data_IF_799294889433
#
_entry.id   IF_799294889433
#
_cell.length_a   1.000
_cell.length_b   1.000
_cell.length_c   1.000
_cell.angle_alpha   90.00
_cell.angle_beta   90.00
_cell.angle_gamma   90.00
#
_symmetry.space_group_name_H-M   'P 1'
#
loop_
_entity.id
_entity.type
_entity.pdbx_description
1 polymer ?
#
# COMPACT_ATOMS: atom_id res chain seq x y z
N UNK A 1 -10.16 1.37 19.41
CA UNK A 1 -10.13 0.10 20.12
C UNK A 1 -9.65 -0.73 18.95
N UNK A 2 -10.18 -1.72 19.18
CA UNK A 2 -9.62 -3.15 18.29
C UNK A 2 -10.10 -2.83 17.10
N UNK A 3 -11.06 -1.96 16.64
CA UNK A 3 -11.58 -1.66 14.62
C UNK A 3 -10.14 -1.40 14.03
N UNK A 4 -9.57 -0.35 14.75
CA UNK A 4 -7.84 -0.20 13.89
C UNK A 4 -7.34 -0.67 14.07
N UNK A 5 -6.83 -1.60 15.12
CA UNK A 5 -6.06 -2.78 14.98
C UNK A 5 -6.74 -3.82 13.96
N UNK A 6 -7.80 -4.06 13.97
CA UNK A 6 -8.28 -5.30 12.81
C UNK A 6 -7.89 -4.39 11.06
N UNK A 7 -8.27 -3.20 11.10
CA UNK A 7 -7.69 -2.61 9.76
C UNK A 7 -6.48 -2.80 9.34
N UNK A 8 -5.72 -2.45 10.18
CA UNK A 8 -3.93 -2.29 10.31
C UNK A 8 -3.76 -3.76 9.85
N UNK A 9 -3.95 -4.74 10.64
CA UNK A 9 -3.82 -6.16 10.22
C UNK A 9 -4.01 -6.68 9.37
N UNK A 10 -5.16 -6.08 8.41
CA UNK A 10 -5.51 -6.51 7.53
C UNK A 10 -5.19 -6.33 6.42
N UNK A 11 -4.87 -4.94 6.67
CA UNK A 11 -3.86 -4.61 5.60
C UNK A 11 -2.39 -5.22 5.44
N UNK A 12 -1.83 -5.11 6.47
CA UNK A 12 -0.87 -5.90 6.86
C UNK A 12 -0.74 -7.23 6.28
N UNK A 13 -1.76 -7.62 6.17
CA UNK A 13 -2.41 -9.25 5.56
C UNK A 13 -1.72 -9.37 4.12
N UNK A 14 -2.80 -8.31 3.62
CA UNK A 14 -2.61 -8.18 2.27
C UNK A 14 -0.84 -7.72 1.64
N UNK A 15 -0.70 -7.34 2.48
CA UNK A 15 0.71 -6.67 1.87
C UNK A 15 2.10 -8.02 2.22
N UNK A 16 1.53 -8.91 3.24
CA UNK A 16 2.51 -10.10 3.03
C UNK A 16 3.13 -10.84 1.86
N UNK A 17 2.30 -11.69 0.93
CA UNK A 17 2.82 -12.09 -0.15
C UNK A 17 4.26 -11.45 -1.02
N UNK A 18 4.07 -9.80 -0.39
CA UNK A 18 4.88 -9.34 -1.23
C UNK A 18 6.15 -8.98 -0.17
N UNK A 19 6.33 -9.35 1.18
CA UNK A 19 7.78 -9.64 1.62
C UNK A 19 8.45 -10.65 1.45
N UNK A 20 8.36 -11.69 0.70
CA UNK A 20 9.11 -12.70 -0.19
C UNK A 20 10.34 -11.94 -1.11
N UNK A 21 10.24 -10.68 -1.57
CA UNK A 21 10.34 -10.12 -2.43
C UNK A 21 11.32 -8.63 -2.43
N UNK A 22 10.51 -8.13 -0.89
CA UNK A 22 10.33 -6.67 -0.30
C UNK A 22 10.99 -6.73 0.93
N UNK A 23 11.70 -6.25 1.47
CA UNK A 23 12.63 -5.63 2.73
C UNK A 23 11.76 -5.19 3.37
N UNK A 24 11.54 -5.39 5.07
CA UNK A 24 10.90 -4.05 6.11
C UNK A 24 12.05 -3.32 5.96
N UNK A 25 11.88 -1.86 6.01
CA UNK A 25 11.89 -0.87 6.66
C UNK A 25 11.09 0.41 7.50
N UNK A 26 12.10 1.29 7.46
CA UNK A 26 10.98 2.36 8.15
C UNK A 26 11.12 3.74 7.49
N UNK A 27 10.11 4.27 7.07
CA UNK A 27 10.26 6.32 6.61
C UNK A 27 9.25 6.60 7.33
N UNK A 28 9.47 8.28 7.42
CA UNK A 28 8.94 9.01 7.80
C UNK A 28 8.20 8.41 10.06
N UNK A 29 9.00 7.50 10.31
CA UNK A 29 8.85 6.74 11.12
C UNK A 29 8.18 5.55 11.41
N UNK A 30 7.30 5.17 9.60
CA UNK A 30 6.46 3.95 9.75
C UNK A 30 6.83 2.96 9.08
N UNK A 31 6.31 1.59 9.91
CA UNK A 31 6.79 0.81 8.73
C UNK A 31 7.02 0.63 7.75
N UNK A 32 7.47 0.15 7.00
CA UNK A 32 7.63 -0.54 5.58
C UNK A 32 7.74 -1.28 4.80
N UNK A 33 7.26 -1.29 3.62
CA UNK A 33 8.52 -2.50 2.61
C UNK A 33 9.12 -1.78 1.50
N UNK A 34 10.34 -2.22 1.13
CA UNK A 34 10.58 -1.63 -0.15
C UNK A 34 11.31 -2.56 -0.87
N UNK A 35 11.78 -2.11 -2.08
CA UNK A 35 12.53 -3.32 -2.92
C UNK A 35 13.95 -3.22 -2.18
N UNK A 36 14.86 -4.59 -1.97
CA UNK A 36 16.08 -4.66 -0.93
C UNK A 36 17.07 -3.98 -2.25
N UNK A 37 17.92 -2.74 -1.50
CA UNK A 37 18.92 -1.95 -1.92
C UNK A 37 18.20 -0.89 -2.73
N UNK A 38 17.32 -0.19 -2.33
CA UNK A 38 16.82 0.64 -3.13
C UNK A 38 16.68 1.68 -2.13
N UNK A 39 16.43 3.45 -2.39
CA UNK A 39 16.75 4.05 -1.57
C UNK A 39 15.37 4.52 -1.11
N UNK A 40 15.50 5.39 -0.05
CA UNK A 40 14.13 5.26 1.24
C UNK A 40 13.00 5.79 0.85
N UNK A 41 13.09 6.63 -0.58
CA UNK A 41 12.05 6.94 -1.00
C UNK A 41 11.33 6.10 -2.40
N UNK A 42 12.00 4.95 -2.22
CA UNK A 42 11.31 3.56 -2.96
C UNK A 42 10.85 2.51 -2.42
N UNK A 43 9.94 2.54 -2.05
CA UNK A 43 9.07 1.59 -1.01
C UNK A 43 7.97 1.43 -1.18
N UNK A 44 7.45 0.18 -1.35
CA UNK A 44 6.24 0.07 -2.41
C UNK A 44 4.91 0.37 -1.59
N UNK A 45 5.17 -0.09 -0.01
CA UNK A 45 3.91 0.94 1.03
C UNK A 45 4.64 0.84 2.60
N UNK A 46 3.93 1.79 3.15
CA UNK A 46 4.13 2.06 4.16
C UNK A 46 2.49 2.33 4.65
N UNK A 47 2.63 1.89 6.33
CA UNK A 47 1.70 2.23 6.91
C UNK A 47 1.36 3.18 8.28
N UNK A 48 0.99 3.51 8.15
CA UNK A 48 0.46 4.54 9.78
C UNK A 48 -0.71 4.45 10.53
N UNK A 49 -0.75 4.05 11.78
CA UNK A 49 -2.55 4.32 12.42
C UNK A 49 -2.48 5.58 13.38
N UNK A 50 -3.63 5.76 12.79
CA UNK A 50 -3.70 7.46 13.70
C UNK A 50 -5.27 6.87 14.72
N UNK A 51 -5.46 8.18 15.69
CA UNK A 51 -6.40 7.84 16.17
C UNK A 51 -8.27 7.66 15.58
N UNK A 52 -8.11 8.05 13.81
CA UNK A 52 -9.37 7.45 13.13
C UNK A 52 -9.29 6.74 12.14
N UNK A 53 -7.88 6.21 11.73
CA UNK A 53 -8.21 5.68 10.80
C UNK A 53 -6.80 4.96 10.22
N UNK A 54 -6.44 4.32 9.48
CA UNK A 54 -5.09 3.80 9.00
C UNK A 54 -5.27 4.10 7.40
N UNK A 55 -3.37 4.97 7.43
CA UNK A 55 -3.27 5.32 6.06
C UNK A 55 -2.02 4.41 5.61
N UNK A 56 -2.39 4.22 4.34
CA UNK A 56 -1.63 3.13 3.46
C UNK A 56 -1.15 4.40 2.61
N UNK A 57 0.05 4.29 2.56
CA UNK A 57 1.24 4.76 1.58
C UNK A 57 2.06 4.07 0.43
N UNK A 58 0.90 4.50 -0.64
CA UNK A 58 1.59 3.93 -1.66
C UNK A 58 2.42 4.84 -2.70
N UNK A 59 3.42 4.97 -2.72
CA UNK A 59 4.18 5.79 -3.53
C UNK A 59 4.44 5.89 -5.06
N UNK A 60 4.25 4.35 -5.40
CA UNK A 60 4.60 4.13 -7.10
C UNK A 60 3.33 4.42 -7.35
N UNK A 61 1.75 4.69 -6.58
CA UNK A 61 0.64 5.18 -7.95
C UNK A 61 1.08 6.41 -8.20
N UNK A 62 1.52 7.12 -8.02
CA UNK A 62 2.51 8.30 -8.17
C UNK A 62 2.90 8.38 -9.75
N UNK A 63 3.55 7.11 -9.88
CA UNK A 63 4.26 7.10 -10.98
C UNK A 63 3.25 5.59 -12.18
N UNK A 64 2.78 4.94 -11.46
CA UNK A 64 1.79 4.09 -11.94
C UNK A 64 0.62 4.26 -11.50
N UNK A 65 -0.25 5.31 -11.81
CA UNK A 65 -1.78 5.23 -12.03
C UNK A 65 -2.51 4.92 -12.07
N UNK A 66 -2.30 4.07 -13.28
CA UNK A 66 -2.85 2.91 -14.18
C UNK A 66 -3.49 1.55 -13.23
N UNK A 67 -2.72 1.72 -12.34
CA UNK A 67 -3.19 0.27 -11.06
C UNK A 67 -4.72 0.95 -10.22
N UNK A 68 -5.18 2.02 -10.75
CA UNK A 68 -6.72 2.46 -10.22
C UNK A 68 -7.05 2.23 -10.77
N UNK A 69 -7.01 1.99 -12.35
CA UNK A 69 -7.93 1.49 -13.37
C UNK A 69 -8.91 0.56 -12.95
N UNK A 70 -10.49 0.86 -13.59
CA UNK A 70 -11.69 -0.19 -12.42
C UNK A 70 -11.73 -0.17 -11.04
N UNK A 71 -11.29 0.63 -10.44
CA UNK A 71 -11.50 0.36 -8.99
C UNK A 71 -12.65 1.34 -8.87
N UNK A 72 -13.44 1.07 -7.64
CA UNK A 72 -15.03 1.48 -7.82
C UNK A 72 -14.60 3.28 -7.19
N UNK A 73 -15.79 4.15 -7.64
CA UNK A 73 -15.30 5.52 -7.39
C UNK A 73 -15.00 5.59 -5.32
N UNK A 74 -15.33 4.80 -4.55
CA UNK A 74 -15.85 4.24 -3.16
C UNK A 74 -13.85 3.76 -2.93
N UNK A 75 -13.76 3.17 -3.47
CA UNK A 75 -12.25 3.13 -3.35
C UNK A 75 -11.27 4.46 -3.74
N UNK A 76 -11.80 4.69 -4.82
CA UNK A 76 -10.51 5.84 -4.79
C UNK A 76 -11.06 7.12 -4.12
N UNK A 77 -12.27 7.19 -3.65
CA UNK A 77 -12.72 8.37 -2.85
C UNK A 77 -11.29 8.35 -1.34
N UNK A 78 -11.04 7.09 -0.96
CA UNK A 78 -10.13 7.10 0.15
C UNK A 78 -9.10 7.60 -0.03
N UNK A 79 -8.12 7.88 -1.27
CA UNK A 79 -7.30 8.37 -1.88
C UNK A 79 -7.18 10.10 -1.30
N UNK A 80 -6.81 10.16 -0.45
CA UNK A 80 -6.60 12.16 0.49
C UNK A 80 -5.45 12.65 0.75
N UNK A 81 -4.19 11.81 -0.35
CA UNK A 81 -3.28 12.80 -0.96
C UNK A 81 -2.46 11.97 -1.93
N UNK A 82 -1.22 12.79 -2.82
CA UNK A 82 -0.74 11.73 -4.07
C UNK A 82 -0.73 10.31 -3.74
N UNK A 83 -0.44 9.50 -2.87
CA UNK A 83 0.30 8.38 -2.50
C UNK A 83 -0.96 7.85 -1.48
N UNK A 84 -1.56 8.30 -0.38
CA UNK A 84 -2.23 8.00 0.54
C UNK A 84 -3.45 7.68 0.32
N UNK A 85 -3.50 6.42 0.98
CA UNK A 85 -5.23 6.02 0.94
C UNK A 85 -5.67 5.87 2.71
N UNK A 86 -6.65 6.37 2.81
CA UNK A 86 -6.99 6.39 4.24
C UNK A 86 -8.37 5.85 4.33
N UNK A 87 -8.14 4.83 5.54
CA UNK A 87 -9.02 3.92 5.52
C UNK A 87 -9.74 3.75 7.48
N UNK A 88 -10.91 4.24 7.96
CA UNK A 88 -11.62 4.29 8.94
C UNK A 88 -11.88 3.21 9.27
N UNK A 89 -12.14 1.88 7.94
CA UNK A 89 -12.99 0.71 8.00
C UNK A 89 -12.49 0.18 6.95
N UNK A 90 -12.55 -1.34 7.19
CA UNK A 90 -12.10 -1.98 5.98
C UNK A 90 -12.78 -3.40 5.30
N UNK A 91 -13.73 -3.04 4.99
CA UNK A 91 -14.97 -4.24 5.04
C UNK A 91 -14.24 -5.26 4.21
N UNK A 92 -14.77 -6.10 3.58
CA UNK A 92 -14.72 -7.49 2.81
C UNK A 92 -14.56 -6.93 1.37
N UNK A 93 -15.38 -6.14 0.92
CA UNK A 93 -15.46 -5.86 -0.17
C UNK A 93 -14.06 -4.36 -0.68
N UNK A 94 -14.19 -3.35 0.38
CA UNK A 94 -12.79 -2.62 -0.02
C UNK A 94 -11.38 -3.47 0.30
N UNK A 95 -11.40 -4.34 1.09
CA UNK A 95 -10.42 -5.74 1.31
C UNK A 95 -9.81 -5.88 -0.04
N UNK A 96 -10.68 -6.65 -1.16
CA UNK A 96 -10.54 -7.44 -2.24
C UNK A 96 -10.24 -6.33 -3.34
N UNK A 97 -11.23 -5.00 -3.26
CA UNK A 97 -10.23 -3.88 -4.13
C UNK A 97 -9.14 -3.82 -3.62
N UNK A 98 -8.55 -3.38 -2.56
CA UNK A 98 -7.35 -3.16 -1.69
C UNK A 98 -6.44 -4.61 -2.38
N UNK A 99 -6.74 -5.34 -2.52
CA UNK A 99 -5.81 -6.43 -2.85
C UNK A 99 -5.42 -6.49 -4.28
N UNK A 100 -6.48 -6.18 -5.03
CA UNK A 100 -6.23 -5.90 -6.63
C UNK A 100 -5.42 -5.15 -6.96
N UNK A 101 -5.10 -4.00 -6.19
CA UNK A 101 -4.81 -2.58 -6.70
C UNK A 101 -3.08 -2.56 -6.54
N UNK A 102 -3.21 -3.73 -5.10
CA UNK A 102 -1.61 -3.36 -4.54
C UNK A 102 -1.16 -4.80 -5.67
N UNK A 103 -1.72 -5.69 -6.43
CA UNK A 103 -1.64 -6.89 -7.15
C UNK A 103 -1.11 -5.93 -9.10
N UNK A 104 -1.42 -5.36 -8.87
CA UNK A 104 -1.37 -4.09 -10.20
C UNK A 104 -0.76 -3.00 -9.92
N UNK A 105 -0.29 -2.56 -8.67
CA UNK A 105 0.43 -1.78 -8.23
C UNK A 105 1.88 -2.62 -8.58
N UNK A 106 2.14 -3.68 -7.60
CA UNK A 106 3.39 -4.48 -7.48
C UNK A 106 4.13 -4.98 -8.71
N UNK A 107 3.24 -5.04 -10.01
CA UNK A 107 3.93 -5.45 -11.13
C UNK A 107 4.63 -4.71 -11.79
N UNK A 108 4.23 -3.37 -12.31
CA UNK A 108 5.77 -2.35 -13.28
C UNK A 108 6.57 -2.43 -11.71
N UNK A 109 6.05 -2.02 -10.53
CA UNK A 109 7.17 -1.66 -9.76
C UNK A 109 7.89 -2.86 -8.85
N UNK A 110 7.70 -3.99 -9.59
CA UNK A 110 8.79 -5.15 -9.75
C UNK A 110 9.79 -4.68 -10.51
N UNK A 111 8.97 -4.68 -11.74
CA UNK A 111 9.45 -4.57 -13.19
C UNK A 111 10.62 -3.57 -13.06
N UNK A 112 10.09 -2.31 -12.78
CA UNK A 112 11.12 -1.30 -12.73
C UNK A 112 12.59 -1.79 -11.63
N UNK A 113 12.20 -1.94 -10.71
CA UNK A 113 13.48 -2.43 -9.69
C UNK A 113 14.14 -4.04 -10.15
N UNK A 114 13.45 -4.69 -10.29
CA UNK A 114 14.08 -6.38 -10.83
C UNK A 114 14.55 -6.25 -12.24
N UNK A 115 13.87 -5.41 -13.06
CA UNK A 115 14.35 -5.38 -14.35
C UNK A 115 15.44 -4.39 -15.63
N UNK A 116 15.22 -3.28 -14.47
CA UNK A 116 16.18 -2.19 -14.36
C UNK A 116 17.85 -2.32 -14.24
N UNK A 117 18.41 -3.43 -14.29
CA UNK A 117 19.47 -4.11 -14.28
C UNK A 117 19.78 -4.10 -15.79
#
# INVERSE_FOLDING_TARGET
>A
MAELEVVEARIWALLDPYRDELEEATIYGMPSLRWPGSGSHDYFAAVNRSAHKVSLYAIAVDTWPEALEGSSERFQSLRTGRATFSFPSLDAELAAELETFLWRLYQPYRDYHAGAA
#
